data_IF_798074271292
#
_entry.id   IF_798074271292
#
_cell.length_a   1.000
_cell.length_b   1.000
_cell.length_c   1.000
_cell.angle_alpha   90.00
_cell.angle_beta   90.00
_cell.angle_gamma   90.00
#
_symmetry.space_group_name_H-M   'P 1'
#
loop_
_entity.id
_entity.type
_entity.pdbx_description
1 polymer ?
#
# COMPACT_ATOMS: atom_id res chain seq x y z
N UNK A 1 2.95 34.17 -67.38
CA UNK A 1 3.39 34.30 -65.75
C UNK A 1 2.54 33.32 -64.67
N UNK A 2 3.16 32.25 -64.13
CA UNK A 2 2.20 31.39 -63.54
C UNK A 2 3.18 31.10 -62.48
N UNK A 3 2.17 32.24 -60.99
CA UNK A 3 2.46 32.16 -59.85
C UNK A 3 2.31 30.92 -58.77
N UNK A 4 2.96 30.41 -58.23
CA UNK A 4 2.70 29.17 -57.25
C UNK A 4 2.98 29.86 -55.77
N UNK A 5 1.78 29.43 -55.21
CA UNK A 5 1.70 30.01 -53.53
C UNK A 5 1.97 28.89 -53.05
N UNK A 6 3.31 29.03 -52.39
CA UNK A 6 3.35 27.64 -51.16
C UNK A 6 2.94 27.85 -50.09
N UNK A 7 1.72 27.21 -49.74
CA UNK A 7 1.17 27.38 -48.12
C UNK A 7 2.23 26.34 -47.43
N UNK A 8 3.24 27.25 -46.18
CA UNK A 8 3.69 26.53 -45.37
C UNK A 8 2.51 26.33 -43.79
N UNK A 9 2.44 24.82 -43.75
CA UNK A 9 1.26 24.36 -42.97
C UNK A 9 2.63 23.96 -41.92
N UNK A 10 2.42 24.91 -41.04
CA UNK A 10 3.03 25.02 -39.36
C UNK A 10 2.49 23.79 -38.92
N UNK A 11 2.88 22.38 -38.41
CA UNK A 11 1.98 21.24 -37.22
C UNK A 11 3.13 22.31 -36.21
N UNK A 12 1.71 22.85 -35.61
CA UNK A 12 1.81 22.82 -33.62
C UNK A 12 2.03 21.28 -33.12
N UNK A 13 2.89 20.69 -32.81
CA UNK A 13 2.71 19.30 -31.83
C UNK A 13 2.84 20.19 -30.70
N UNK A 14 1.01 20.44 -30.10
CA UNK A 14 1.17 20.35 -28.48
C UNK A 14 2.14 19.00 -27.84
N UNK A 15 2.77 19.21 -27.83
CA UNK A 15 3.31 18.15 -26.38
C UNK A 15 2.42 17.98 -24.68
N UNK A 16 1.57 17.37 -24.69
CA UNK A 16 0.56 17.45 -23.52
C UNK A 16 1.61 16.95 -22.42
N UNK A 17 1.97 17.79 -21.77
CA UNK A 17 2.66 17.55 -20.47
C UNK A 17 1.87 16.92 -19.40
N UNK A 18 2.14 15.74 -19.57
CA UNK A 18 1.63 14.55 -18.67
C UNK A 18 2.18 15.17 -17.19
N UNK A 19 1.38 16.17 -16.27
CA UNK A 19 1.72 16.49 -15.05
C UNK A 19 2.53 15.22 -14.30
N UNK A 20 3.88 14.92 -14.02
CA UNK A 20 4.36 13.88 -13.04
C UNK A 20 4.15 14.19 -11.51
N UNK A 21 3.23 13.01 -11.02
CA UNK A 21 3.16 13.77 -9.51
C UNK A 21 4.03 13.42 -9.15
N UNK A 22 3.91 14.95 -8.36
CA UNK A 22 5.26 15.26 -7.45
C UNK A 22 5.83 14.37 -5.82
N UNK A 23 6.79 13.93 -6.40
CA UNK A 23 7.27 12.95 -5.31
C UNK A 23 7.35 13.57 -4.20
N UNK A 24 7.37 13.59 -3.27
CA UNK A 24 7.91 14.31 -1.84
C UNK A 24 9.02 13.99 -1.53
N UNK A 25 9.52 14.69 -0.46
CA UNK A 25 11.34 14.69 -0.15
C UNK A 25 10.99 13.63 0.64
N UNK A 26 12.35 12.41 0.98
CA UNK A 26 12.50 11.29 1.42
C UNK A 26 11.99 11.60 3.10
N UNK A 27 12.13 12.65 3.90
CA UNK A 27 12.08 12.76 5.05
C UNK A 27 10.64 12.97 5.47
N UNK A 28 9.69 13.53 4.42
CA UNK A 28 8.50 13.53 4.79
C UNK A 28 7.95 12.44 4.08
N UNK A 29 8.38 11.45 3.02
CA UNK A 29 7.90 9.77 3.18
C UNK A 29 8.04 9.49 3.69
N UNK A 30 9.23 9.41 4.57
CA UNK A 30 9.24 8.82 5.86
C UNK A 30 8.01 9.08 7.02
N UNK A 31 8.01 10.20 7.15
CA UNK A 31 7.36 10.90 8.32
C UNK A 31 5.46 10.14 8.07
N UNK A 32 5.57 10.41 7.06
CA UNK A 32 4.14 10.07 6.36
C UNK A 32 3.93 8.16 6.94
N UNK A 33 4.89 8.06 6.10
CA UNK A 33 4.76 6.22 6.05
C UNK A 33 5.05 5.55 7.36
N UNK A 34 5.48 5.75 8.58
CA UNK A 34 5.79 5.68 9.57
C UNK A 34 4.43 5.87 10.85
N UNK A 35 3.25 6.94 10.39
CA UNK A 35 2.06 6.49 10.81
C UNK A 35 1.27 5.58 11.04
N UNK A 36 1.59 4.90 10.49
CA UNK A 36 0.42 3.12 10.44
C UNK A 36 1.25 2.60 10.73
N UNK A 37 2.52 2.49 11.91
CA UNK A 37 3.17 1.55 12.43
C UNK A 37 2.57 1.98 13.98
N UNK A 38 2.63 1.14 14.68
CA UNK A 38 2.85 1.63 16.45
C UNK A 38 3.45 2.90 16.77
N UNK A 39 3.27 3.59 17.67
CA UNK A 39 3.84 4.76 17.89
C UNK A 39 5.77 4.04 18.25
N UNK A 40 5.19 3.23 19.77
CA UNK A 40 6.73 2.75 20.36
C UNK A 40 7.76 2.22 18.70
N UNK A 41 7.20 1.84 17.77
CA UNK A 41 8.24 1.22 16.67
C UNK A 41 8.31 1.69 15.84
N UNK A 42 7.63 3.62 15.24
CA UNK A 42 7.88 4.17 14.83
C UNK A 42 9.77 4.71 14.16
N UNK A 43 10.40 4.59 14.84
CA UNK A 43 11.46 5.29 15.05
C UNK A 43 12.63 4.02 14.36
N UNK A 44 12.03 3.15 14.72
CA UNK A 44 13.17 1.97 14.64
C UNK A 44 12.62 1.18 13.17
N UNK A 45 11.53 1.48 12.69
CA UNK A 45 10.63 0.96 11.29
C UNK A 45 11.82 0.96 10.05
N UNK A 46 12.25 -0.05 9.35
CA UNK A 46 12.64 0.21 7.93
C UNK A 46 11.78 0.81 7.18
N UNK A 47 11.78 1.84 5.99
CA UNK A 47 11.13 2.94 5.37
C UNK A 47 11.52 2.30 4.23
N UNK A 48 10.63 2.30 2.90
CA UNK A 48 10.48 1.99 1.82
C UNK A 48 9.42 2.70 1.24
N UNK A 49 9.99 3.72 0.29
CA UNK A 49 9.05 4.98 -0.61
C UNK A 49 9.63 5.36 -2.18
N UNK A 50 9.69 5.93 -2.54
CA UNK A 50 9.91 6.36 -4.15
C UNK A 50 11.53 7.49 -4.15
N UNK A 51 12.29 7.25 -4.66
CA UNK A 51 13.00 8.49 -5.26
C UNK A 51 12.72 9.67 -6.40
N UNK A 52 13.02 10.42 -6.38
CA UNK A 52 12.29 11.66 -7.57
C UNK A 52 12.37 11.31 -9.32
N UNK A 53 13.12 9.76 -9.37
CA UNK A 53 12.69 9.31 -10.51
C UNK A 53 11.42 8.50 -10.47
N UNK A 54 10.65 7.87 -9.71
CA UNK A 54 9.58 7.42 -9.08
C UNK A 54 9.83 5.58 -9.10
N UNK A 55 11.55 5.54 -8.46
CA UNK A 55 11.40 4.39 -8.15
C UNK A 55 11.58 3.92 -7.25
N UNK A 56 11.02 2.47 -6.56
CA UNK A 56 10.41 2.33 -5.45
C UNK A 56 11.93 1.93 -4.48
N UNK A 57 12.35 2.35 -3.79
CA UNK A 57 13.79 2.02 -2.77
C UNK A 57 13.29 2.24 -1.34
N UNK A 58 14.17 1.73 -0.50
CA UNK A 58 14.83 2.17 0.73
C UNK A 58 15.21 3.52 1.15
N UNK A 59 14.40 3.86 1.75
CA UNK A 59 14.40 5.56 2.36
C UNK A 59 15.46 5.64 3.98
N UNK A 60 14.86 4.87 4.36
CA UNK A 60 15.24 4.60 5.74
C UNK A 60 15.29 2.84 5.98
N UNK A 61 17.06 2.51 6.36
CA UNK A 61 16.99 0.91 7.06
C UNK A 61 16.62 1.28 8.60
N UNK A 62 15.91 0.47 8.96
CA UNK A 62 15.34 0.13 10.17
C UNK A 62 16.64 -0.97 11.23
N UNK A 63 16.02 -0.59 12.53
CA UNK A 63 16.55 -1.32 13.48
C UNK A 63 15.45 -2.45 14.08
N UNK A 64 14.42 -1.95 14.20
CA UNK A 64 13.66 -3.26 14.75
C UNK A 64 12.45 -3.98 13.19
N UNK A 65 11.23 -4.72 13.60
CA UNK A 65 10.85 -5.33 12.77
C UNK A 65 9.64 -4.71 12.37
N UNK A 66 9.92 -3.70 12.25
CA UNK A 66 8.58 -2.83 11.24
C UNK A 66 9.01 -2.74 10.14
N UNK A 67 8.54 -2.65 9.02
CA UNK A 67 8.69 -2.35 7.32
C UNK A 67 7.11 -1.14 6.93
N UNK A 68 7.68 -0.57 7.12
CA UNK A 68 6.35 0.89 6.27
C UNK A 68 6.78 1.07 5.11
N UNK A 69 5.80 1.52 4.20
CA UNK A 69 5.82 1.33 3.10
C UNK A 69 4.85 3.35 2.37
N UNK A 70 5.81 3.68 2.12
CA UNK A 70 5.26 5.33 1.76
C UNK A 70 3.84 5.01 0.91
N UNK A 71 3.19 6.66 0.80
CA UNK A 71 2.06 6.38 -0.39
C UNK A 71 3.01 6.28 -1.97
N UNK A 72 1.67 5.23 -2.53
CA UNK A 72 2.23 5.66 -3.80
C UNK A 72 1.88 6.87 -4.80
N UNK A 73 2.80 7.48 -5.32
CA UNK A 73 2.55 8.86 -5.88
C UNK A 73 1.80 8.22 -7.08
N UNK A 74 1.22 7.39 -8.05
CA UNK A 74 0.52 6.65 -8.92
C UNK A 74 -1.04 6.18 -8.44
N UNK A 75 -0.97 6.83 -7.31
CA UNK A 75 -2.53 6.08 -7.18
C UNK A 75 -3.39 7.24 -6.72
N UNK A 76 -4.45 6.97 -6.40
CA UNK A 76 -5.45 8.57 -6.08
C UNK A 76 -5.58 8.39 -4.64
N UNK A 77 -5.74 8.62 -3.89
CA UNK A 77 -5.66 9.19 -2.29
C UNK A 77 -4.59 8.73 -1.58
N UNK A 78 -4.36 9.40 -0.19
CA UNK A 78 -3.32 8.93 0.71
C UNK A 78 -3.40 7.56 1.22
N UNK A 79 -2.65 6.63 1.14
CA UNK A 79 -2.29 5.47 1.61
C UNK A 79 -1.51 4.84 2.39
N UNK A 80 -0.93 4.34 3.41
CA UNK A 80 0.15 3.99 3.81
C UNK A 80 0.21 3.15 4.31
N UNK A 81 1.20 1.54 4.61
CA UNK A 81 0.91 0.84 5.34
C UNK A 81 2.44 0.70 6.25
N UNK A 82 2.09 -0.54 7.47
CA UNK A 82 3.12 -1.06 8.33
C UNK A 82 2.49 -2.85 8.74
N UNK A 83 3.93 -3.26 8.70
CA UNK A 83 3.72 -4.59 9.00
C UNK A 83 4.92 -4.93 9.34
N UNK A 84 5.00 -5.91 9.81
CA UNK A 84 6.06 -7.17 10.32
C UNK A 84 6.76 -7.94 9.27
N UNK A 85 8.29 -7.74 9.72
CA UNK A 85 8.97 -7.69 8.37
C UNK A 85 8.66 -9.86 8.26
N UNK A 86 8.60 -10.47 8.85
CA UNK A 86 8.17 -11.38 8.67
C UNK A 86 6.60 -11.77 7.19
N UNK A 87 6.48 -10.50 7.22
CA UNK A 87 5.45 -10.34 6.05
C UNK A 87 5.68 -9.99 4.71
N UNK A 88 6.84 -9.55 4.56
CA UNK A 88 8.15 -9.07 4.16
C UNK A 88 8.21 -9.47 2.41
N UNK A 89 8.61 -11.35 2.36
CA UNK A 89 8.34 -12.19 1.73
C UNK A 89 7.29 -11.97 0.05
N UNK A 90 5.96 -11.95 1.30
CA UNK A 90 4.60 -12.08 0.50
C UNK A 90 4.04 -10.72 -0.08
N UNK A 91 4.64 -9.71 1.14
CA UNK A 91 4.22 -8.18 0.50
C UNK A 91 5.24 -7.90 -0.78
N UNK A 92 6.42 -7.88 -0.78
CA UNK A 92 7.82 -7.61 -2.16
C UNK A 92 7.10 -8.89 -3.44
N UNK A 93 6.88 -9.75 -3.01
CA UNK A 93 5.93 -10.79 -4.59
C UNK A 93 5.41 -9.97 -4.93
N UNK A 94 4.26 -9.74 -3.70
CA UNK A 94 2.73 -8.47 -4.89
C UNK A 94 3.71 -7.42 -5.26
N UNK A 95 4.28 -6.83 -5.04
CA UNK A 95 5.15 -5.85 -5.43
C UNK A 95 5.50 -5.97 -6.59
N UNK A 96 6.13 -7.11 -6.73
CA UNK A 96 7.22 -7.09 -8.00
C UNK A 96 6.35 -7.75 -9.28
N UNK A 97 4.86 -8.36 -9.04
CA UNK A 97 4.08 -9.08 -9.98
C UNK A 97 3.12 -7.79 -10.36
N UNK A 98 3.11 -7.15 -9.60
CA UNK A 98 2.18 -5.73 -10.24
C UNK A 98 3.22 -5.00 -10.94
N UNK A 99 4.14 -4.84 -10.73
CA UNK A 99 5.21 -3.99 -11.33
C UNK A 99 5.41 -4.88 -12.58
N UNK A 100 5.17 -5.61 -12.73
CA UNK A 100 5.73 -6.97 -13.92
C UNK A 100 4.03 -6.96 -14.93
N UNK A 101 2.69 -5.76 -14.74
CA UNK A 101 2.17 -5.81 -15.32
C UNK A 101 0.44 -7.01 -15.17
N UNK A 102 0.95 -7.66 -13.71
CA UNK A 102 -0.08 -8.20 -13.05
C UNK A 102 -0.95 -8.03 -12.50
N UNK A 103 -2.71 -8.22 -13.12
CA UNK A 103 -3.40 -7.67 -12.24
C UNK A 103 -3.84 -8.59 -10.69
N UNK A 104 -4.83 -8.05 -10.08
CA UNK A 104 -4.67 -8.97 -8.73
C UNK A 104 -5.07 -10.21 -8.53
N UNK A 105 -6.08 -10.61 -9.51
CA UNK A 105 -6.31 -12.08 -9.05
C UNK A 105 -5.45 -12.99 -9.67
N UNK A 106 -4.52 -12.50 -10.74
CA UNK A 106 -3.74 -13.10 -11.32
C UNK A 106 -2.14 -13.42 -10.14
N UNK A 107 -1.81 -11.75 -9.39
CA UNK A 107 -1.13 -12.32 -8.12
C UNK A 107 -1.62 -12.85 -7.13
N UNK A 108 -2.68 -12.88 -6.85
CA UNK A 108 -3.18 -14.00 -6.03
C UNK A 108 -3.15 -15.54 -6.13
N UNK A 109 -3.51 -15.90 -7.50
CA UNK A 109 -3.48 -17.44 -7.91
C UNK A 109 -1.90 -17.59 -7.91
N UNK A 110 -0.88 -16.63 -8.46
CA UNK A 110 -0.01 -16.98 -8.33
C UNK A 110 0.84 -17.24 -7.00
N UNK A 111 0.52 -16.17 -6.22
CA UNK A 111 1.25 -16.26 -4.62
C UNK A 111 0.50 -17.84 -4.12
N UNK A 112 -0.75 -17.99 -4.20
CA UNK A 112 -0.79 -19.22 -4.01
C UNK A 112 -0.32 -20.56 -4.27
N UNK A 113 -0.17 -20.28 -5.16
CA UNK A 113 0.75 -21.49 -6.05
C UNK A 113 2.14 -21.99 -5.11
N UNK A 114 2.90 -20.26 -5.39
CA UNK A 114 3.91 -19.98 -5.01
C UNK A 114 4.53 -21.05 -3.36
N UNK A 115 3.21 -20.46 -2.74
CA UNK A 115 3.34 -20.66 -0.94
C UNK A 115 2.93 -22.11 -1.34
N UNK A 116 2.06 -22.74 -1.75
CA UNK A 116 2.05 -24.44 -1.90
C UNK A 116 3.01 -25.18 -2.29
N UNK A 117 3.82 -24.58 -3.52
CA UNK A 117 5.08 -24.96 -3.71
C UNK A 117 6.20 -24.74 -2.53
N UNK A 118 6.18 -23.93 -1.82
CA UNK A 118 7.30 -23.55 -0.76
C UNK A 118 8.28 -22.84 -1.69
N UNK A 119 7.80 -22.28 -2.68
CA UNK A 119 8.93 -21.09 -3.11
C UNK A 119 8.52 -19.58 -2.28
N UNK A 120 7.35 -19.81 -2.01
CA UNK A 120 7.19 -18.22 -0.88
C UNK A 120 6.71 -18.82 -0.27
N UNK A 121 7.60 -17.94 1.25
CA UNK A 121 7.12 -18.39 2.55
C UNK A 121 6.38 -17.20 3.09
N UNK A 122 5.49 -17.87 3.95
CA UNK A 122 4.40 -17.10 4.74
C UNK A 122 5.05 -17.32 6.16
N UNK A 123 4.31 -16.06 6.85
CA UNK A 123 4.52 -16.26 8.40
C UNK A 123 3.71 -17.63 8.97
N UNK A 124 4.72 -17.78 9.87
CA UNK A 124 4.64 -19.54 10.76
C UNK A 124 3.25 -18.96 11.78
N UNK A 125 2.96 -17.71 12.66
CA UNK A 125 2.63 -16.85 13.65
C UNK A 125 1.59 -16.32 13.16
N UNK A 126 0.06 -15.75 13.62
CA UNK A 126 -0.26 -14.10 13.02
C UNK A 126 0.52 -13.23 13.21
N UNK A 127 0.24 -12.52 12.57
CA UNK A 127 1.23 -11.31 11.75
C UNK A 127 0.52 -10.22 11.38
N UNK A 128 1.27 -8.81 11.77
CA UNK A 128 0.32 -7.47 11.89
C UNK A 128 0.41 -7.41 10.81
N UNK A 129 -0.42 -6.24 10.28
CA UNK A 129 -0.27 -5.64 9.01
C UNK A 129 -1.26 -4.51 9.33
N UNK A 130 -0.86 -2.92 9.07
CA UNK A 130 -1.76 -1.97 9.22
C UNK A 130 -1.72 -0.79 8.49
N UNK A 131 -2.86 -0.59 8.16
CA UNK A 131 -3.19 0.15 6.47
C UNK A 131 -4.11 1.48 7.07
N UNK A 132 -3.23 3.02 7.16
CA UNK A 132 -3.50 4.06 7.24
C UNK A 132 -4.00 5.13 6.11
N UNK A 133 -4.91 5.30 5.85
CA UNK A 133 -5.38 6.04 4.86
C UNK A 133 -6.12 7.57 5.18
N UNK A 134 -6.36 8.35 4.22
CA UNK A 134 -6.80 9.48 4.35
C UNK A 134 -7.10 10.13 2.65
N UNK A 135 -7.74 11.51 2.32
CA UNK A 135 -7.78 11.88 1.49
C UNK A 135 -6.95 12.57 1.29
N UNK A 136 -6.42 12.73 0.04
CA UNK A 136 -5.62 13.40 -0.65
C UNK A 136 -5.69 15.20 0.23
N UNK A 137 -6.34 15.95 0.37
CA UNK A 137 -6.93 17.15 0.57
C UNK A 137 -6.55 17.29 2.27
N UNK A 138 -6.52 16.06 2.93
CA UNK A 138 -6.04 16.25 4.44
C UNK A 138 -4.70 15.81 4.78
N UNK A 139 -3.89 15.31 3.82
CA UNK A 139 -2.55 15.53 3.98
C UNK A 139 -2.06 16.88 3.57
N UNK A 140 -0.95 17.02 4.85
CA UNK A 140 0.11 17.94 4.46
C UNK A 140 1.30 17.41 4.15
N UNK A 141 1.49 17.83 3.09
CA UNK A 141 3.31 17.06 2.25
C UNK A 141 4.38 17.78 2.80
N UNK A 142 4.30 19.15 3.74
CA UNK A 142 5.23 19.89 4.17
C UNK A 142 5.41 19.61 5.47
N UNK A 143 4.64 19.46 6.21
CA UNK A 143 4.65 19.04 7.57
C UNK A 143 4.60 17.49 7.87
N UNK A 144 3.93 17.08 7.35
CA UNK A 144 3.50 15.60 7.45
C UNK A 144 2.23 15.37 8.24
N UNK A 145 1.53 16.28 8.06
CA UNK A 145 0.23 16.25 9.16
C UNK A 145 -0.91 15.56 7.82
N UNK A 146 -1.56 14.50 8.97
CA UNK A 146 -2.65 14.14 8.45
C UNK A 146 -3.79 14.28 9.11
N UNK A 147 -4.58 15.24 8.91
CA UNK A 147 -6.46 14.90 9.32
C UNK A 147 -7.17 13.87 8.84
N UNK A 148 -8.22 13.81 9.84
CA UNK A 148 -9.39 12.34 9.59
C UNK A 148 -8.43 11.10 8.79
N UNK A 149 -7.31 11.10 9.56
CA UNK A 149 -6.71 9.92 9.03
C UNK A 149 -7.53 8.47 9.64
N UNK A 150 -7.67 7.71 8.78
CA UNK A 150 -8.54 6.33 9.27
C UNK A 150 -7.23 5.00 9.13
N UNK A 151 -7.17 4.52 10.54
CA UNK A 151 -5.87 3.26 10.45
C UNK A 151 -7.19 1.92 10.98
N UNK A 152 -6.97 1.55 9.63
CA UNK A 152 -6.95 -0.64 9.46
C UNK A 152 -6.27 -1.76 10.44
N UNK A 153 -7.00 -2.22 10.75
CA UNK A 153 -6.08 -3.08 11.22
C UNK A 153 -6.25 -4.63 10.79
N UNK A 154 -4.92 -5.30 10.02
CA UNK A 154 -4.66 -6.68 9.56
C UNK A 154 -3.98 -7.85 10.21
N UNK A 155 -4.81 -8.96 10.40
CA UNK A 155 -3.60 -9.97 11.50
C UNK A 155 -3.83 -10.88 10.16
N UNK A 156 -2.50 -11.46 9.70
CA UNK A 156 -2.32 -12.36 8.85
C UNK A 156 -2.22 -14.31 9.11
N UNK A 157 -3.35 -14.97 9.57
CA UNK A 157 -3.47 -15.91 9.77
C UNK A 157 -3.21 -17.05 8.30
N UNK A 158 -2.28 -16.99 7.86
CA UNK A 158 -2.44 -17.68 6.55
C UNK A 158 -3.27 -19.62 7.07
N UNK A 159 -3.73 -19.68 5.85
CA UNK A 159 -4.88 -20.97 5.59
C UNK A 159 -5.57 -21.25 7.06
N UNK A 160 -5.65 -20.12 7.80
CA UNK A 160 -7.17 -20.36 8.93
C UNK A 160 -8.64 -20.27 8.00
N UNK A 161 -9.57 -20.77 8.05
CA UNK A 161 -10.81 -20.95 8.14
C UNK A 161 -11.62 -20.02 9.34
N UNK A 162 -13.02 -19.85 8.67
CA UNK A 162 -13.86 -19.49 9.42
C UNK A 162 -14.37 -20.53 10.73
N UNK A 163 -14.59 -21.65 10.25
CA UNK A 163 -14.73 -22.81 11.58
C UNK A 163 -13.73 -22.96 12.37
N UNK A 164 -12.08 -22.90 11.93
CA UNK A 164 -11.05 -22.85 12.71
C UNK A 164 -10.93 -21.65 13.38
N UNK A 165 -11.55 -20.76 13.34
CA UNK A 165 -11.06 -19.08 13.66
C UNK A 165 -12.25 -18.91 14.61
N UNK A 166 -13.59 -19.69 14.19
CA UNK A 166 -15.15 -18.74 15.05
C UNK A 166 -15.45 -17.43 13.92
N UNK A 167 -14.80 -16.54 13.36
CA UNK A 167 -15.11 -15.20 13.17
C UNK A 167 -15.59 -15.36 11.85
N UNK A 168 -16.67 -14.32 11.65
CA UNK A 168 -17.56 -14.41 10.70
C UNK A 168 -17.21 -13.96 9.33
N UNK A 169 -18.08 -14.39 7.97
CA UNK A 169 -17.12 -13.95 6.80
C UNK A 169 -17.36 -12.43 6.38
N UNK A 170 -17.97 -11.80 7.16
CA UNK A 170 -18.34 -9.96 7.29
C UNK A 170 -18.31 -9.70 8.52
N UNK A 171 -18.13 -8.18 8.69
CA UNK A 171 -18.85 -7.65 9.53
C UNK A 171 -19.96 -7.70 9.83
N UNK A 172 -20.27 -7.66 10.97
CA UNK A 172 -21.35 -7.86 11.72
C UNK A 172 -22.13 -6.23 12.59
N UNK A 173 -21.26 -5.78 13.12
CA UNK A 173 -21.10 -4.30 13.80
C UNK A 173 -19.33 -3.93 13.35
N UNK A 174 -19.46 -2.30 13.79
CA UNK A 174 -18.34 -1.66 13.45
C UNK A 174 -17.34 -2.20 14.57
N UNK A 175 -16.49 -2.07 14.13
CA UNK A 175 -14.79 -2.68 14.48
C UNK A 175 -15.00 -4.72 14.48
N UNK A 176 -15.97 -4.85 14.76
CA UNK A 176 -16.40 -6.40 14.97
C UNK A 176 -15.06 -7.22 13.81
N UNK A 177 -13.98 -8.17 14.40
CA UNK A 177 -13.43 -8.65 13.60
C UNK A 177 -13.84 -9.90 12.59
N UNK A 178 -13.42 -9.68 11.33
CA UNK A 178 -14.05 -11.13 10.07
C UNK A 178 -12.57 -11.62 9.85
N UNK A 179 -13.08 -12.43 8.84
CA UNK A 179 -12.35 -13.12 8.25
C UNK A 179 -11.71 -13.17 6.91
N UNK A 180 -10.79 -12.62 6.08
CA UNK A 180 -11.33 -12.43 3.87
C UNK A 180 -10.13 -13.73 4.09
N UNK A 181 -10.38 -13.94 3.04
CA UNK A 181 -9.79 -15.02 2.12
C UNK A 181 -9.82 -16.77 2.94
N UNK A 182 -10.67 -16.91 3.55
CA UNK A 182 -10.68 -17.81 4.72
C UNK A 182 -10.14 -18.99 3.73
N UNK A 183 -9.07 -20.30 4.48
CA UNK A 183 -8.65 -21.16 3.50
C UNK A 183 -7.73 -21.12 2.52
N UNK A 184 -7.37 -19.90 2.61
CA UNK A 184 -6.10 -19.71 1.62
C UNK A 184 -4.71 -19.15 2.42
N UNK A 185 -3.84 -19.02 1.53
CA UNK A 185 -2.41 -18.06 1.94
C UNK A 185 -2.56 -16.50 2.59
N UNK A 186 -3.41 -16.46 1.87
CA UNK A 186 -4.07 -14.81 2.33
C UNK A 186 -4.89 -14.79 3.14
N UNK A 187 -5.75 -15.53 4.02
CA UNK A 187 -6.59 -15.39 4.90
C UNK A 187 -5.78 -14.52 6.15
N UNK A 188 -6.80 -13.49 6.66
CA UNK A 188 -6.36 -12.55 7.45
C UNK A 188 -7.41 -12.16 8.33
N UNK A 189 -7.61 -12.07 9.59
CA UNK A 189 -8.36 -10.91 10.45
C UNK A 189 -8.65 -9.81 9.59
N UNK A 190 -9.81 -8.71 9.37
CA UNK A 190 -9.84 -7.67 9.34
C UNK A 190 -10.75 -6.95 10.54
N UNK A 191 -10.04 -6.06 10.87
CA UNK A 191 -10.82 -4.87 11.95
C UNK A 191 -10.55 -3.75 11.52
N UNK A 192 -12.02 -3.18 11.41
CA UNK A 192 -12.16 -2.00 10.80
C UNK A 192 -13.09 -1.15 11.81
N UNK A 193 -11.77 -0.45 12.84
CA UNK A 193 -12.80 0.67 13.45
C UNK A 193 -14.02 1.52 13.30
N UNK A 194 -14.51 2.11 13.85
CA UNK A 194 -15.62 3.26 13.36
C UNK A 194 -14.73 4.19 12.99
N UNK A 195 -15.18 4.99 11.86
CA UNK A 195 -14.51 6.42 11.37
C UNK A 195 -14.73 7.36 12.90
N UNK A 196 -13.44 7.80 13.13
CA UNK A 196 -13.69 9.55 14.31
C UNK A 196 -15.19 10.11 14.73
N UNK A 197 -16.11 9.96 15.58
CA UNK A 197 -17.08 10.54 15.75
C UNK A 197 -16.67 12.08 15.07
N UNK A 198 -18.13 12.67 14.78
CA UNK A 198 -18.30 13.61 14.23
C UNK A 198 -18.74 14.03 12.21
N UNK A 199 -17.97 12.73 11.61
CA UNK A 199 -18.34 12.66 10.31
C UNK A 199 -18.94 11.66 9.75
N UNK A 200 -20.54 11.73 9.80
CA UNK A 200 -21.21 10.98 9.27
C UNK A 200 -21.89 11.48 7.79
#
# INVERSE_FOLDING_TARGET
MKTTLLTSFCLLLSAIAMGQATIPPAATQIKLAVQAAPADKRDGATVYGYNQKGEFVQLRKGTNEMVCLADDPNQKGFSVSSYHKDLDPFMARGRELRKAGKESKEIFDMREQEVKSGKLKMPKQPTSLFVFTAKDENVNPTTGEVKDGYLRYVVYIPYATAESTGLPLKPEAPAMPWIMDPGTHAAHIMITPPPPAGKQ
#
